data_IF_883958598352
#
_entry.id   IF_883958598352
#
_cell.length_a   1.000
_cell.length_b   1.000
_cell.length_c   1.000
_cell.angle_alpha   90.00
_cell.angle_beta   90.00
_cell.angle_gamma   90.00
#
_symmetry.space_group_name_H-M   'P 1'
#
loop_
_entity.id
_entity.type
_entity.pdbx_description
1 polymer ?
#
# COMPACT_ATOMS: atom_id res chain seq x y z
N UNK A 1 41.37 24.05 14.16
CA UNK A 1 40.41 22.60 13.28
C UNK A 1 39.91 22.15 14.12
N UNK A 2 38.86 22.88 15.21
CA UNK A 2 38.00 22.14 15.87
C UNK A 2 37.13 21.16 15.65
N UNK A 3 37.29 19.68 15.62
CA UNK A 3 36.77 18.78 14.95
C UNK A 3 34.96 19.39 15.58
N UNK A 4 34.00 19.63 15.79
CA UNK A 4 32.71 19.16 16.14
C UNK A 4 32.43 17.53 16.71
N UNK A 5 32.71 17.45 18.01
CA UNK A 5 32.12 15.99 18.41
C UNK A 5 31.26 15.89 18.32
N UNK A 6 30.39 16.06 18.05
CA UNK A 6 28.59 16.43 18.60
C UNK A 6 27.91 15.51 18.73
N UNK A 7 28.74 13.82 18.45
CA UNK A 7 28.15 12.80 18.70
C UNK A 7 29.25 12.29 18.92
N UNK A 8 29.45 12.42 20.55
CA UNK A 8 29.81 10.83 21.19
C UNK A 8 29.97 9.34 20.87
N UNK A 9 30.36 9.22 19.61
CA UNK A 9 30.12 7.52 19.36
C UNK A 9 31.48 7.03 19.45
N UNK A 10 30.43 6.34 20.62
CA UNK A 10 31.23 5.54 21.30
C UNK A 10 31.85 4.16 19.75
N UNK A 11 32.92 3.89 19.84
CA UNK A 11 33.48 3.29 18.45
C UNK A 11 33.12 1.73 19.42
N UNK A 12 32.85 1.41 20.45
CA UNK A 12 32.17 0.24 20.57
C UNK A 12 30.81 0.05 20.33
N UNK A 13 30.62 -0.55 19.73
CA UNK A 13 29.15 -0.68 19.49
C UNK A 13 28.34 -1.94 20.85
N UNK A 14 27.40 -1.19 20.56
CA UNK A 14 26.61 -1.21 22.53
C UNK A 14 26.42 -2.44 22.82
N UNK A 15 26.85 -3.13 21.88
CA UNK A 15 26.54 -5.07 22.30
C UNK A 15 27.29 -5.81 22.50
N UNK A 16 28.49 -5.04 22.57
CA UNK A 16 29.62 -5.58 22.34
C UNK A 16 30.16 -6.78 23.34
N UNK A 17 29.05 -5.98 24.80
CA UNK A 17 29.51 -6.57 26.25
C UNK A 17 28.42 -7.77 26.41
N UNK A 18 27.18 -7.95 25.29
CA UNK A 18 26.48 -8.74 26.02
C UNK A 18 26.13 -9.86 25.88
N UNK A 19 26.56 -10.72 27.14
CA UNK A 19 26.58 -12.36 26.79
C UNK A 19 25.36 -12.75 26.08
N UNK A 20 25.54 -13.92 24.97
CA UNK A 20 24.41 -14.58 23.90
C UNK A 20 23.92 -13.04 23.01
N UNK A 21 24.16 -12.22 22.89
CA UNK A 21 23.73 -11.61 21.56
C UNK A 21 24.84 -11.88 20.42
N UNK A 22 23.77 -12.25 19.24
CA UNK A 22 24.59 -12.15 17.92
C UNK A 22 23.73 -11.58 17.04
N UNK A 23 24.38 -10.47 17.00
CA UNK A 23 24.12 -9.39 16.28
C UNK A 23 23.70 -9.33 14.77
N UNK A 24 24.50 -10.63 13.89
CA UNK A 24 23.50 -11.25 12.58
C UNK A 24 22.13 -11.76 13.08
N UNK A 25 21.86 -12.27 13.95
CA UNK A 25 20.52 -12.69 14.52
C UNK A 25 19.26 -11.44 14.01
N UNK A 26 20.18 -10.60 14.74
CA UNK A 26 19.03 -8.99 15.04
C UNK A 26 18.21 -8.63 13.38
N UNK A 27 19.22 -8.71 11.74
CA UNK A 27 19.07 -8.90 10.67
C UNK A 27 17.53 -9.14 10.20
N UNK A 28 16.58 -8.47 10.34
CA UNK A 28 15.61 -9.11 9.91
C UNK A 28 15.38 -9.28 9.07
N UNK A 29 14.48 -10.18 7.91
CA UNK A 29 14.40 -9.79 6.12
C UNK A 29 13.47 -8.87 6.04
N UNK A 30 13.93 -8.11 4.84
CA UNK A 30 12.65 -7.03 4.02
C UNK A 30 12.49 -7.37 2.91
N UNK A 31 10.80 -7.53 2.87
CA UNK A 31 9.91 -7.94 1.84
C UNK A 31 10.26 -6.53 0.44
N UNK A 32 10.38 -5.29 0.99
CA UNK A 32 10.56 -4.10 0.15
C UNK A 32 11.85 -4.18 -0.49
N UNK A 33 12.99 -4.12 -0.02
CA UNK A 33 14.43 -3.54 -0.14
C UNK A 33 14.87 -5.18 -0.58
N UNK A 34 15.15 -6.25 0.10
CA UNK A 34 15.59 -7.09 -0.45
C UNK A 34 15.19 -8.20 -1.15
N UNK A 35 13.58 -8.49 -1.38
CA UNK A 35 13.02 -9.02 -2.65
C UNK A 35 12.70 -8.00 -3.56
N UNK A 36 11.78 -7.21 -3.55
CA UNK A 36 11.49 -6.15 -4.88
C UNK A 36 12.44 -5.57 -5.32
N UNK A 37 13.04 -4.81 -4.35
CA UNK A 37 14.03 -3.95 -5.26
C UNK A 37 15.86 -4.44 -4.83
N UNK A 38 15.63 -6.06 -4.51
CA UNK A 38 17.06 -6.70 -4.35
C UNK A 38 16.59 -7.48 -5.58
N UNK A 39 16.28 -8.92 -4.99
CA UNK A 39 16.11 -10.16 -6.09
C UNK A 39 15.26 -10.05 -7.46
N UNK A 40 13.99 -9.69 -7.29
CA UNK A 40 13.16 -9.08 -7.93
C UNK A 40 13.72 -7.91 -9.22
N UNK A 41 14.26 -7.19 -8.90
CA UNK A 41 15.22 -6.26 -9.42
C UNK A 41 16.20 -6.91 -10.70
N UNK A 42 17.12 -8.28 -10.11
CA UNK A 42 17.48 -9.01 -10.38
C UNK A 42 17.19 -10.24 -11.77
N UNK A 43 16.14 -10.20 -11.41
CA UNK A 43 15.55 -11.24 -12.10
C UNK A 43 14.87 -10.50 -12.77
N UNK A 44 14.15 -9.38 -13.30
CA UNK A 44 13.36 -8.31 -14.10
C UNK A 44 15.14 -8.30 -15.22
N UNK A 45 15.90 -8.04 -14.75
CA UNK A 45 17.46 -7.75 -15.24
C UNK A 45 17.76 -9.43 -16.08
N UNK A 46 17.83 -10.26 -15.48
CA UNK A 46 17.83 -11.49 -16.30
C UNK A 46 17.17 -11.87 -17.18
N UNK A 47 15.81 -11.56 -17.03
CA UNK A 47 14.78 -11.83 -18.29
C UNK A 47 15.20 -10.88 -19.62
N UNK A 48 15.04 -9.73 -19.14
CA UNK A 48 15.10 -8.52 -20.26
C UNK A 48 16.50 -9.38 -21.18
N UNK A 49 17.49 -9.95 -20.58
CA UNK A 49 18.77 -10.10 -21.14
C UNK A 49 18.80 -11.12 -22.09
N UNK A 50 17.55 -12.17 -21.79
CA UNK A 50 17.34 -13.56 -22.03
C UNK A 50 16.43 -13.73 -23.56
N UNK A 51 15.42 -12.44 -22.97
CA UNK A 51 13.93 -12.17 -23.59
C UNK A 51 14.08 -11.18 -24.70
N UNK A 52 15.21 -10.05 -24.37
CA UNK A 52 15.11 -9.16 -24.68
C UNK A 52 14.33 -7.59 -24.19
N UNK A 53 14.62 -6.54 -23.63
CA UNK A 53 13.79 -5.60 -23.50
C UNK A 53 12.56 -5.11 -24.43
N UNK A 54 12.91 -4.83 -25.72
CA UNK A 54 12.22 -4.58 -26.43
C UNK A 54 10.68 -5.75 -26.33
N UNK A 55 11.23 -7.21 -26.58
CA UNK A 55 10.06 -8.29 -26.78
C UNK A 55 9.23 -8.12 -25.36
N UNK A 56 9.95 -7.92 -24.25
CA UNK A 56 9.84 -8.03 -23.12
C UNK A 56 8.43 -6.50 -23.37
N UNK A 57 8.57 -5.91 -23.19
CA UNK A 57 8.25 -4.21 -23.30
C UNK A 57 6.78 -4.53 -24.18
N UNK A 58 7.10 -4.98 -25.57
CA UNK A 58 6.00 -5.35 -26.34
C UNK A 58 4.62 -6.60 -25.63
N UNK A 59 5.27 -6.89 -25.30
CA UNK A 59 3.98 -8.03 -24.97
C UNK A 59 3.39 -7.75 -23.23
N UNK A 60 4.26 -6.42 -22.36
CA UNK A 60 3.55 -5.82 -21.38
C UNK A 60 2.57 -5.00 -22.02
N UNK A 61 2.83 -4.37 -23.17
CA UNK A 61 2.10 -3.52 -23.38
C UNK A 61 1.02 -3.91 -24.43
N UNK A 62 0.64 -5.22 -24.82
CA UNK A 62 -0.25 -5.75 -25.45
C UNK A 62 -1.14 -6.84 -24.78
N UNK A 63 -1.03 -6.57 -23.15
CA UNK A 63 -1.87 -7.30 -22.04
C UNK A 63 -3.26 -6.48 -22.18
N UNK A 64 -4.25 -7.36 -21.82
CA UNK A 64 -5.44 -6.99 -21.78
C UNK A 64 -5.71 -6.38 -20.62
N UNK A 65 -6.32 -5.17 -20.19
CA UNK A 65 -6.61 -4.61 -19.01
C UNK A 65 -7.43 -5.70 -18.26
N UNK A 66 -6.68 -5.59 -16.97
CA UNK A 66 -6.94 -6.70 -15.71
C UNK A 66 -6.80 -5.86 -14.70
N UNK A 67 -8.27 -5.89 -14.03
CA UNK A 67 -8.74 -5.65 -12.88
C UNK A 67 -7.76 -5.74 -11.71
N UNK A 68 -7.00 -4.71 -11.10
CA UNK A 68 -6.23 -4.52 -10.15
C UNK A 68 -4.67 -4.81 -9.99
N UNK A 69 -4.53 -4.31 -11.78
CA UNK A 69 -2.90 -4.50 -12.25
C UNK A 69 -2.56 -2.92 -12.66
N UNK A 70 -1.54 -2.24 -12.41
CA UNK A 70 -1.14 -1.17 -13.41
C UNK A 70 -0.85 -1.41 -14.55
N UNK A 71 -1.33 -1.00 -15.69
CA UNK A 71 -0.84 -0.45 -16.92
C UNK A 71 0.44 0.03 -17.51
N UNK A 72 1.21 -0.94 -18.17
CA UNK A 72 2.61 -0.34 -18.32
C UNK A 72 2.91 0.30 -19.91
N UNK A 73 1.69 0.99 -20.97
CA UNK A 73 2.07 1.61 -21.66
C UNK A 73 2.97 1.88 -22.64
N UNK A 74 4.20 1.93 -21.95
CA UNK A 74 5.43 2.35 -22.73
C UNK A 74 6.46 0.81 -22.30
N UNK A 75 6.44 0.12 -21.77
CA UNK A 75 6.56 -0.91 -21.34
C UNK A 75 7.09 -0.59 -19.78
N UNK A 76 8.52 -1.51 -19.61
CA UNK A 76 9.04 -1.12 -17.94
C UNK A 76 10.46 -0.92 -18.20
N UNK A 77 11.28 -0.67 -19.56
CA UNK A 77 12.80 -0.41 -19.55
C UNK A 77 13.21 0.84 -19.31
N UNK A 78 12.18 1.52 -19.78
CA UNK A 78 12.54 3.04 -19.30
C UNK A 78 12.32 3.47 -18.00
N UNK A 79 11.36 2.55 -17.24
CA UNK A 79 11.41 3.58 -16.28
C UNK A 79 12.43 3.89 -15.36
N UNK A 80 12.40 5.00 -14.86
CA UNK A 80 13.36 5.41 -13.86
C UNK A 80 13.14 5.44 -12.38
N UNK A 81 13.85 4.97 -11.61
CA UNK A 81 13.33 5.28 -9.88
C UNK A 81 12.31 4.44 -9.74
N UNK A 82 12.21 3.25 -10.25
CA UNK A 82 10.75 2.16 -10.04
C UNK A 82 10.63 2.06 -8.45
N UNK A 83 9.50 2.76 -8.28
CA UNK A 83 8.82 2.29 -6.98
C UNK A 83 8.95 1.00 -6.43
N UNK A 84 8.09 0.66 -5.12
CA UNK A 84 7.96 -0.82 -4.64
C UNK A 84 6.47 -0.95 -5.23
N UNK A 85 5.61 -0.26 -5.04
CA UNK A 85 4.55 -0.48 -5.53
C UNK A 85 4.44 -0.80 -7.67
N UNK A 86 5.24 -0.11 -8.04
CA UNK A 86 5.48 -0.24 -8.94
C UNK A 86 5.99 -1.73 -9.47
N UNK A 87 7.61 -2.12 -8.72
CA UNK A 87 7.81 -3.59 -9.00
C UNK A 87 6.35 -4.69 -8.53
N UNK A 88 5.66 -4.33 -7.72
CA UNK A 88 4.84 -5.28 -7.18
C UNK A 88 3.90 -5.61 -8.28
N UNK A 89 3.68 -4.78 -9.25
CA UNK A 89 2.48 -4.97 -10.74
C UNK A 89 3.52 -5.38 -11.21
N UNK A 90 4.76 -5.22 -11.54
CA UNK A 90 5.50 -5.62 -12.61
C UNK A 90 5.61 -7.74 -11.99
N UNK A 91 5.85 -7.45 -10.79
CA UNK A 91 5.95 -9.17 -10.17
C UNK A 91 4.12 -9.80 -10.78
N UNK A 92 3.34 -9.34 -11.11
CA UNK A 92 2.43 -9.96 -11.21
C UNK A 92 1.86 -10.09 -12.61
N UNK A 93 2.53 -9.54 -13.51
CA UNK A 93 2.51 -10.15 -15.21
C UNK A 93 3.30 -10.74 -15.90
N UNK A 94 4.68 -10.86 -15.27
CA UNK A 94 6.00 -10.95 -15.29
C UNK A 94 5.61 -12.27 -15.97
N UNK A 95 5.48 -13.56 -15.04
CA UNK A 95 5.11 -15.31 -15.77
C UNK A 95 4.12 -15.14 -17.48
N UNK A 96 3.47 -14.06 -17.08
CA UNK A 96 2.33 -13.79 -18.19
C UNK A 96 3.07 -13.50 -19.78
N UNK A 97 3.79 -12.41 -19.76
CA UNK A 97 4.82 -12.41 -20.47
C UNK A 97 5.89 -12.98 -20.88
N UNK A 98 6.06 -14.04 -20.62
CA UNK A 98 7.31 -15.23 -20.26
C UNK A 98 6.76 -16.22 -21.51
N UNK A 99 5.71 -16.59 -21.23
CA UNK A 99 5.00 -17.67 -21.99
C UNK A 99 5.19 -17.45 -23.64
N UNK A 100 5.90 -18.90 -23.69
CA UNK A 100 6.20 -18.88 -25.97
C UNK A 100 7.53 -18.05 -26.19
N UNK A 101 8.03 -17.54 -25.26
CA UNK A 101 9.30 -16.85 -25.35
C UNK A 101 10.73 -17.12 -24.76
N UNK A 102 10.57 -17.94 -23.45
CA UNK A 102 11.28 -18.63 -22.42
C UNK A 102 11.32 -20.25 -22.03
N UNK A 103 12.53 -20.49 -22.32
CA UNK A 103 12.39 -21.84 -22.24
C UNK A 103 11.41 -22.46 -20.57
N UNK A 104 11.01 -23.73 -20.29
CA UNK A 104 10.19 -23.84 -18.91
C UNK A 104 11.10 -23.93 -18.37
N UNK A 105 12.38 -24.38 -18.10
CA UNK A 105 13.51 -24.15 -17.19
C UNK A 105 13.29 -22.69 -16.56
N UNK A 106 13.79 -21.81 -17.22
CA UNK A 106 13.93 -20.02 -16.90
C UNK A 106 12.35 -20.05 -16.53
N UNK A 107 11.03 -20.61 -16.91
CA UNK A 107 9.75 -19.81 -16.57
C UNK A 107 9.62 -20.46 -15.49
N UNK A 108 9.95 -21.80 -14.96
CA UNK A 108 9.79 -22.47 -13.48
C UNK A 108 11.18 -21.88 -12.49
N UNK A 109 11.99 -20.85 -12.88
CA UNK A 109 12.97 -20.57 -11.60
C UNK A 109 12.25 -19.08 -11.87
N UNK A 110 11.48 -18.55 -12.48
CA UNK A 110 11.41 -17.09 -12.38
C UNK A 110 9.73 -17.35 -11.77
N UNK A 111 9.16 -18.27 -11.75
CA UNK A 111 8.28 -18.77 -10.67
C UNK A 111 8.51 -18.79 -9.57
N UNK A 112 9.25 -19.49 -8.89
CA UNK A 112 9.65 -19.86 -7.96
C UNK A 112 10.48 -18.69 -7.28
N UNK A 113 10.85 -17.56 -7.84
CA UNK A 113 11.09 -16.79 -6.92
C UNK A 113 9.57 -15.54 -6.43
N UNK A 114 9.17 -15.80 -7.55
CA UNK A 114 7.79 -15.33 -7.71
C UNK A 114 6.73 -15.78 -6.15
N UNK A 115 6.86 -17.09 -6.62
CA UNK A 115 6.02 -18.06 -5.54
C UNK A 115 6.76 -17.36 -3.64
N UNK A 116 8.03 -17.37 -4.13
CA UNK A 116 8.98 -17.46 -2.30
C UNK A 116 8.33 -15.90 -2.11
N UNK A 117 8.56 -15.05 -2.93
CA UNK A 117 8.10 -13.48 -2.48
C UNK A 117 6.39 -13.65 -2.12
N UNK A 118 5.60 -13.88 -2.83
CA UNK A 118 4.14 -14.01 -2.14
C UNK A 118 3.95 -14.59 -0.82
N UNK A 119 5.06 -15.96 -0.94
CA UNK A 119 4.94 -17.04 0.45
C UNK A 119 5.17 -15.84 1.73
N UNK A 120 6.69 -15.09 0.74
CA UNK A 120 7.00 -14.46 2.26
C UNK A 120 6.33 -13.25 2.63
N UNK A 121 5.09 -12.81 2.51
CA UNK A 121 4.38 -12.07 2.40
C UNK A 121 3.20 -12.37 3.25
N UNK A 122 2.95 -13.85 3.64
CA UNK A 122 1.37 -14.18 4.40
C UNK A 122 1.67 -13.69 5.58
N UNK A 123 0.12 -13.37 6.22
CA UNK A 123 0.23 -12.63 7.20
C UNK A 123 0.38 -14.16 8.63
N UNK A 124 0.29 -15.09 8.30
CA UNK A 124 0.78 -16.37 9.29
C UNK A 124 1.44 -17.77 8.47
N UNK A 125 1.75 -18.55 9.17
CA UNK A 125 2.75 -19.29 8.80
C UNK A 125 2.66 -20.77 9.43
N UNK A 126 2.42 -21.78 9.00
CA UNK A 126 1.80 -23.39 9.20
C UNK A 126 3.64 -23.65 8.97
N UNK A 127 3.55 -25.36 9.06
CA UNK A 127 4.98 -26.01 9.02
C UNK A 127 4.90 -26.48 7.30
N UNK A 128 3.58 -26.11 6.76
CA UNK A 128 3.45 -26.44 5.50
C UNK A 128 3.88 -25.26 4.46
N UNK A 129 3.45 -23.75 4.80
CA UNK A 129 3.66 -22.76 4.21
C UNK A 129 5.34 -22.38 4.24
N UNK A 130 5.91 -23.03 5.42
CA UNK A 130 7.13 -22.88 5.70
C UNK A 130 7.86 -23.61 4.53
N UNK A 131 7.48 -24.80 4.62
CA UNK A 131 7.89 -26.15 3.77
C UNK A 131 7.83 -25.52 2.27
N UNK A 132 6.90 -25.07 1.75
CA UNK A 132 6.49 -24.38 0.31
C UNK A 132 7.50 -22.95 -0.49
N UNK A 133 8.04 -21.95 0.64
CA UNK A 133 8.94 -21.23 0.69
C UNK A 133 10.08 -22.02 0.43
N UNK A 134 10.71 -23.19 1.23
CA UNK A 134 12.09 -24.50 1.04
C UNK A 134 11.91 -24.74 -0.31
N UNK A 135 10.69 -24.98 -0.70
CA UNK A 135 10.57 -26.02 -1.70
C UNK A 135 10.70 -25.03 -2.50
N UNK A 136 10.11 -24.47 -2.80
CA UNK A 136 10.63 -22.61 -4.06
C UNK A 136 11.82 -22.39 -3.89
N UNK A 137 12.08 -22.23 -2.58
CA UNK A 137 13.67 -21.56 -2.84
C UNK A 137 14.91 -23.29 -3.13
N UNK A 138 14.78 -24.15 -3.05
CA UNK A 138 14.99 -25.76 -3.86
C UNK A 138 14.69 -25.43 -5.22
N UNK A 139 13.66 -25.39 -5.55
CA UNK A 139 13.10 -25.44 -7.09
C UNK A 139 14.31 -23.78 -7.72
N UNK A 140 13.84 -22.63 -7.31
CA UNK A 140 15.31 -21.69 -7.54
C UNK A 140 16.73 -22.25 -7.95
N UNK A 141 17.03 -23.32 -6.57
CA UNK A 141 18.60 -23.33 -6.88
C UNK A 141 18.63 -24.57 -8.09
N UNK A 142 17.63 -25.15 -8.59
CA UNK A 142 18.02 -26.49 -9.67
C UNK A 142 17.67 -25.74 -10.58
N UNK A 143 17.17 -25.05 -10.82
CA UNK A 143 16.63 -24.04 -12.32
C UNK A 143 17.76 -22.85 -12.44
N UNK A 144 18.15 -22.30 -11.98
CA UNK A 144 18.69 -20.79 -11.81
C UNK A 144 19.78 -20.60 -12.66
N UNK A 145 20.62 -21.95 -13.02
CA UNK A 145 21.97 -22.23 -13.59
C UNK A 145 21.11 -21.99 -15.34
N UNK A 146 20.02 -22.30 -15.66
CA UNK A 146 19.28 -21.82 -17.08
C UNK A 146 20.01 -20.07 -17.72
N UNK A 147 19.85 -19.36 -16.52
CA UNK A 147 20.21 -18.09 -16.64
C UNK A 147 22.34 -17.79 -16.89
N UNK A 148 22.82 -19.00 -16.56
CA UNK A 148 24.17 -18.96 -17.03
C UNK A 148 24.32 -19.39 -18.23
N UNK A 149 23.89 -20.88 -18.63
CA UNK A 149 23.51 -21.20 -19.92
C UNK A 149 23.62 -20.54 -21.21
N UNK A 150 22.03 -19.43 -20.85
CA UNK A 150 21.85 -18.70 -21.63
C UNK A 150 22.73 -17.26 -21.72
N UNK A 151 23.37 -16.99 -20.69
CA UNK A 151 25.18 -15.70 -20.90
C UNK A 151 24.18 -14.59 -20.01
N UNK A 152 22.99 -14.75 -19.25
CA UNK A 152 22.95 -13.35 -19.27
C UNK A 152 23.61 -12.94 -17.61
N UNK A 153 24.10 -13.88 -16.83
CA UNK A 153 25.24 -13.95 -15.49
C UNK A 153 25.87 -14.80 -15.39
N UNK A 154 27.12 -14.50 -15.10
CA UNK A 154 28.22 -15.53 -14.85
C UNK A 154 27.81 -16.10 -13.58
N UNK A 155 27.51 -15.73 -12.52
CA UNK A 155 27.24 -16.11 -11.24
C UNK A 155 26.08 -16.19 -10.59
N UNK A 156 25.97 -16.59 -9.49
CA UNK A 156 24.77 -16.26 -8.39
C UNK A 156 25.34 -16.05 -6.74
N UNK A 157 26.59 -15.45 -7.19
CA UNK A 157 27.06 -14.91 -5.49
C UNK A 157 26.77 -13.56 -5.43
N UNK A 158 25.76 -13.19 -4.83
CA UNK A 158 24.92 -11.96 -4.86
C UNK A 158 24.33 -12.30 -3.54
N UNK A 159 24.83 -11.03 -2.58
CA UNK A 159 24.49 -11.28 -1.38
C UNK A 159 22.77 -11.20 -1.33
N UNK A 160 21.91 -10.28 -2.21
CA UNK A 160 20.40 -10.49 -2.39
C UNK A 160 20.25 -11.93 -2.31
N UNK A 161 20.49 -12.64 -3.25
CA UNK A 161 20.07 -13.70 -3.07
C UNK A 161 20.24 -14.79 -2.42
N UNK A 162 21.74 -14.84 -1.64
CA UNK A 162 21.56 -15.56 -0.56
C UNK A 162 21.25 -15.18 0.91
N UNK A 163 20.80 -13.98 1.27
CA UNK A 163 19.56 -14.01 1.83
C UNK A 163 18.05 -14.64 2.05
N UNK A 164 17.93 -14.70 0.97
CA UNK A 164 16.66 -15.83 0.99
C UNK A 164 16.78 -17.34 1.43
N UNK A 165 17.94 -17.59 1.97
CA UNK A 165 18.10 -19.10 2.87
C UNK A 165 17.64 -18.65 4.14
N UNK A 166 17.58 -17.30 4.53
CA UNK A 166 17.48 -16.56 6.24
C UNK A 166 16.02 -16.69 6.48
N UNK A 167 15.03 -16.52 5.35
CA UNK A 167 13.52 -15.94 5.61
C UNK A 167 13.56 -17.00 6.57
N UNK A 168 12.97 -18.22 6.23
CA UNK A 168 12.54 -19.56 6.71
C UNK A 168 12.64 -19.91 8.37
N UNK A 169 13.78 -19.20 8.44
CA UNK A 169 14.40 -19.54 10.17
C UNK A 169 13.86 -17.73 10.52
N UNK A 170 14.06 -16.86 10.10
CA UNK A 170 14.12 -15.57 10.56
C UNK A 170 12.54 -15.41 10.56
N UNK A 171 11.37 -16.03 10.03
CA UNK A 171 10.11 -16.33 10.48
C UNK A 171 9.88 -17.47 11.52
N UNK A 172 10.83 -18.48 11.66
CA UNK A 172 10.23 -18.59 13.06
C UNK A 172 10.98 -18.29 14.30
N UNK A 173 11.71 -17.07 13.94
CA UNK A 173 12.44 -16.68 15.38
C UNK A 173 12.16 -15.50 15.53
N UNK A 174 11.38 -14.48 14.19
CA UNK A 174 10.67 -13.36 14.66
C UNK A 174 9.35 -12.93 14.40
N UNK A 175 8.79 -14.26 13.81
CA UNK A 175 7.14 -13.67 13.32
C UNK A 175 7.37 -13.40 12.12
N UNK A 176 5.99 -13.24 11.33
CA UNK A 176 6.01 -12.68 9.93
C UNK A 176 6.21 -11.75 9.96
N UNK A 177 6.70 -11.73 8.08
CA UNK A 177 7.08 -10.38 7.72
C UNK A 177 7.66 -8.78 7.80
N UNK A 178 5.81 -8.87 8.16
CA UNK A 178 5.09 -7.69 8.45
C UNK A 178 5.43 -7.09 10.19
N UNK A 179 5.74 -7.91 11.43
CA UNK A 179 5.98 -7.49 12.41
C UNK A 179 7.66 -6.73 12.06
N UNK A 180 8.31 -6.72 11.25
CA UNK A 180 9.85 -6.12 11.32
C UNK A 180 9.43 -5.34 10.15
N UNK A 181 8.85 -4.83 9.31
CA UNK A 181 8.50 -4.14 8.33
C UNK A 181 9.46 -2.79 8.10
N UNK A 182 9.79 -2.53 7.23
CA UNK A 182 10.64 -0.92 7.34
C UNK A 182 10.22 0.03 7.01
N UNK A 183 8.93 -0.31 6.17
CA UNK A 183 8.37 0.97 5.53
C UNK A 183 7.53 1.65 6.41
N UNK A 184 7.09 0.93 7.89
CA UNK A 184 6.96 2.41 9.51
C UNK A 184 7.75 3.02 10.13
N UNK A 185 9.63 2.48 9.60
CA UNK A 185 10.68 3.12 9.41
C UNK A 185 10.91 4.35 8.51
N UNK A 186 10.53 3.94 6.77
CA UNK A 186 10.56 4.60 5.99
C UNK A 186 9.55 5.91 6.56
N UNK A 187 8.09 5.75 7.05
CA UNK A 187 7.13 7.10 7.58
C UNK A 187 8.09 8.04 8.06
N UNK A 188 8.67 7.37 8.82
CA UNK A 188 8.70 8.39 10.08
C UNK A 188 10.28 9.15 9.34
N UNK A 189 10.93 8.78 8.39
CA UNK A 189 11.82 9.64 7.68
C UNK A 189 11.29 10.90 7.39
N UNK A 190 9.82 11.11 6.93
CA UNK A 190 9.04 11.71 6.35
C UNK A 190 9.17 12.95 7.74
N UNK A 191 8.59 12.99 8.78
CA UNK A 191 8.69 13.59 9.93
C UNK A 191 10.13 13.93 10.65
N UNK A 192 10.94 13.04 10.99
CA UNK A 192 12.18 13.19 11.50
C UNK A 192 13.40 13.70 10.60
N UNK A 193 13.09 13.61 9.35
CA UNK A 193 14.05 13.79 8.02
C UNK A 193 13.48 14.87 7.21
N UNK A 194 12.43 14.63 6.67
CA UNK A 194 12.23 15.41 5.37
C UNK A 194 11.45 16.81 5.98
N UNK A 195 10.93 17.09 7.26
CA UNK A 195 9.88 18.21 7.54
C UNK A 195 11.37 18.50 8.43
N UNK A 196 12.11 18.19 9.15
CA UNK A 196 13.02 19.02 9.30
C UNK A 196 14.29 19.53 8.87
N UNK A 197 14.69 18.97 7.33
CA UNK A 197 15.06 19.34 6.79
C UNK A 197 14.93 20.48 5.92
N UNK A 198 12.94 20.69 5.67
CA UNK A 198 12.36 21.89 4.92
C UNK A 198 12.91 22.61 5.45
N UNK A 199 12.47 22.49 7.20
CA UNK A 199 12.52 23.97 8.31
C UNK A 199 13.55 23.76 8.53
N UNK A 200 14.51 23.77 7.75
CA UNK A 200 16.02 24.31 8.47
C UNK A 200 16.17 25.17 7.40
N UNK A 201 17.51 26.07 7.30
CA UNK A 201 18.33 26.90 6.43
C UNK A 201 19.19 26.00 5.45
N UNK A 202 19.45 24.68 5.59
CA UNK A 202 19.88 24.24 4.17
C UNK A 202 21.67 24.45 4.45
N UNK A 203 22.14 24.97 5.37
CA UNK A 203 23.44 25.24 5.87
C UNK A 203 23.62 24.86 7.39
N UNK A 204 24.59 23.57 7.24
CA UNK A 204 24.82 23.58 8.66
C UNK A 204 23.45 22.69 9.16
N UNK A 205 22.75 21.97 8.60
CA UNK A 205 21.07 21.59 8.96
C UNK A 205 20.83 20.66 10.00
N UNK A 206 22.36 19.49 10.40
CA UNK A 206 22.09 18.96 11.44
C UNK A 206 21.68 19.48 12.62
N UNK A 207 21.95 20.10 13.50
CA UNK A 207 22.00 20.88 14.96
C UNK A 207 20.19 21.40 14.50
N UNK A 208 20.12 21.94 13.15
CA UNK A 208 18.82 22.82 13.27
C UNK A 208 17.54 21.42 12.78
N UNK A 209 18.07 20.19 12.04
CA UNK A 209 16.96 19.17 12.36
C UNK A 209 16.96 18.49 13.51
N UNK A 210 18.06 18.33 14.47
CA UNK A 210 18.00 17.87 15.89
C UNK A 210 16.86 18.69 16.91
N UNK A 211 17.20 20.12 16.40
CA UNK A 211 16.53 21.31 17.47
C UNK A 211 14.93 20.97 16.89
N UNK A 212 14.91 20.86 16.04
CA UNK A 212 13.53 20.97 15.36
C UNK A 212 12.65 19.13 15.67
N UNK A 213 13.17 18.50 15.17
CA UNK A 213 12.54 17.34 16.05
C UNK A 213 12.42 17.23 17.73
N UNK A 214 13.37 18.05 18.75
CA UNK A 214 13.61 17.89 20.30
C UNK A 214 11.97 18.89 20.15
N UNK A 215 11.68 20.00 19.58
CA UNK A 215 10.73 20.68 19.97
C UNK A 215 9.26 20.27 19.63
N UNK A 216 9.32 19.27 18.49
CA UNK A 216 7.83 18.49 18.18
C UNK A 216 7.53 17.42 19.29
N UNK A 217 9.18 16.76 19.78
CA UNK A 217 8.45 15.88 20.97
C UNK A 217 8.22 16.53 22.04
N UNK A 218 8.60 17.84 22.95
CA UNK A 218 8.08 18.59 23.59
C UNK A 218 6.42 19.13 23.36
N UNK A 219 6.45 19.42 22.17
CA UNK A 219 5.03 19.71 22.23
C UNK A 219 4.33 19.28 22.23
N UNK A 220 4.40 17.49 21.87
CA UNK A 220 3.67 16.36 21.83
C UNK A 220 3.48 16.06 23.15
N UNK A 221 4.34 16.35 23.99
CA UNK A 221 4.52 15.07 25.32
C UNK A 221 3.58 16.74 25.92
N UNK A 222 3.58 17.71 25.81
CA UNK A 222 2.63 18.53 26.68
C UNK A 222 1.40 18.52 26.32
N UNK A 223 1.05 18.19 24.82
CA UNK A 223 -0.37 18.19 24.72
C UNK A 223 -1.09 17.01 24.98
N UNK A 224 -0.03 16.25 25.31
CA UNK A 224 -0.42 14.87 26.14
C UNK A 224 -1.04 15.05 27.34
N UNK A 225 0.48 15.84 28.10
CA UNK A 225 -0.36 15.99 29.42
C UNK A 225 -1.31 16.46 29.81
N UNK A 226 -1.35 17.99 28.82
CA UNK A 226 -2.96 18.37 28.92
C UNK A 226 -4.23 17.53 28.84
N UNK A 227 -4.51 16.74 27.60
CA UNK A 227 -5.55 15.69 27.50
C UNK A 227 -5.80 14.93 28.51
N UNK A 228 -4.42 14.39 29.33
CA UNK A 228 -4.57 13.23 30.90
C UNK A 228 -5.14 14.34 31.27
N UNK A 229 -4.85 15.30 31.98
CA UNK A 229 -5.78 16.40 33.27
C UNK A 229 -6.60 16.54 32.68
N UNK A 230 -7.14 16.87 31.46
CA UNK A 230 -8.62 17.08 30.87
C UNK A 230 -9.05 15.99 31.22
N UNK A 231 -8.90 15.07 30.63
CA UNK A 231 -9.66 13.48 31.25
C UNK A 231 -9.99 12.82 32.84
N UNK A 232 -8.56 13.38 33.42
CA UNK A 232 -8.73 13.15 34.84
C UNK A 232 -10.13 14.12 35.64
N UNK A 233 -9.98 15.33 34.80
CA UNK A 233 -10.51 16.47 35.33
C UNK A 233 -12.29 16.05 34.66
N UNK A 234 -12.38 15.51 33.71
CA UNK A 234 -14.06 14.67 33.37
C UNK A 234 -13.91 13.60 34.15
N UNK A 235 -13.71 12.78 34.45
CA UNK A 235 -13.61 11.70 35.31
C UNK A 235 -14.35 11.77 36.23
N UNK A 236 -13.95 13.28 37.44
CA UNK A 236 -14.28 12.95 38.54
C UNK A 236 -15.99 13.74 38.36
N UNK A 237 -16.37 14.00 37.25
CA UNK A 237 -17.72 13.97 37.33
C UNK A 237 -19.14 13.22 36.54
N UNK A 238 -18.18 12.30 36.09
CA UNK A 238 -19.23 11.37 35.06
C UNK A 238 -18.75 10.08 35.07
N UNK A 239 -19.15 9.54 36.17
CA UNK A 239 -19.60 7.67 36.64
C UNK A 239 -20.60 7.52 35.86
N UNK A 240 -20.99 7.54 34.50
CA UNK A 240 -21.78 6.62 33.30
C UNK A 240 -21.91 7.21 32.23
N UNK A 241 -20.70 6.58 31.08
CA UNK A 241 -20.95 5.40 30.24
C UNK A 241 -20.09 5.53 29.08
N UNK A 242 -19.60 4.38 29.06
CA UNK A 242 -18.83 3.84 28.14
C UNK A 242 -19.83 3.54 26.90
N UNK A 243 -19.91 4.76 26.01
CA UNK A 243 -20.30 4.32 24.75
C UNK A 243 -19.19 4.69 23.94
N UNK A 244 -18.70 3.34 22.82
CA UNK A 244 -17.22 3.24 22.06
C UNK A 244 -17.39 4.07 20.83
N UNK A 245 -16.92 4.89 21.14
CA UNK A 245 -17.41 5.47 19.84
C UNK A 245 -16.54 4.78 18.61
N UNK A 246 -17.16 4.20 17.85
CA UNK A 246 -16.63 3.24 16.82
C UNK A 246 -15.93 3.78 15.55
N UNK A 247 -14.77 3.61 15.33
CA UNK A 247 -14.08 3.65 14.38
C UNK A 247 -14.65 3.73 12.94
N UNK A 248 -15.11 4.60 12.38
CA UNK A 248 -15.93 4.96 10.87
C UNK A 248 -15.07 4.63 9.53
N UNK A 249 -15.44 4.10 8.89
CA UNK A 249 -14.57 4.16 7.51
C UNK A 249 -14.36 5.74 7.14
N UNK A 250 -12.83 5.93 7.04
CA UNK A 250 -12.27 7.35 6.65
C UNK A 250 -12.93 7.00 5.34
N UNK A 251 -14.28 8.32 4.47
CA UNK A 251 -13.48 8.59 3.33
C UNK A 251 -12.54 9.68 2.79
N UNK A 252 -11.41 9.84 2.37
CA UNK A 252 -11.01 11.04 1.73
C UNK A 252 -11.38 11.47 0.60
N UNK A 253 -11.88 13.28 0.49
CA UNK A 253 -12.62 13.69 -0.33
C UNK A 253 -12.11 14.61 -0.96
N UNK A 254 -11.33 15.27 -2.16
CA UNK A 254 -10.85 16.44 -2.31
C UNK A 254 -11.57 17.80 -1.77
N UNK A 255 -10.88 18.65 -1.44
CA UNK A 255 -10.99 20.02 -0.38
C UNK A 255 -12.03 20.53 -1.59
N UNK A 256 -11.75 20.85 -2.56
CA UNK A 256 -12.82 21.47 -3.40
C UNK A 256 -13.05 20.48 -4.50
N UNK A 257 -14.40 20.75 -5.18
CA UNK A 257 -14.74 19.92 -6.28
C UNK A 257 -14.03 20.01 -7.56
N UNK A 258 -14.12 18.96 -8.37
CA UNK A 258 -13.10 19.55 -10.03
C UNK A 258 -14.95 20.06 -11.04
N UNK A 259 -16.05 19.89 -10.88
CA UNK A 259 -16.62 20.57 -10.69
C UNK A 259 -18.09 21.29 -10.06
N UNK A 260 -17.76 22.76 -9.75
CA UNK A 260 -18.36 23.23 -8.57
C UNK A 260 -20.15 23.71 -9.00
N UNK A 261 -20.65 23.74 -9.93
CA UNK A 261 -22.12 23.98 -10.41
C UNK A 261 -22.72 23.09 -11.61
N UNK A 262 -22.31 21.92 -11.73
CA UNK A 262 -22.74 20.75 -12.06
C UNK A 262 -24.50 20.83 -12.23
N UNK A 263 -25.42 21.04 -13.45
CA UNK A 263 -26.38 20.56 -13.39
C UNK A 263 -27.19 19.41 -13.37
N UNK A 264 -27.85 19.03 -12.60
CA UNK A 264 -28.40 18.07 -11.78
C UNK A 264 -28.90 16.87 -12.86
N UNK A 265 -29.82 17.43 -14.04
CA UNK A 265 -30.23 16.88 -15.13
C UNK A 265 -29.24 16.32 -16.05
N UNK A 266 -27.78 17.01 -15.89
CA UNK A 266 -26.68 16.93 -16.73
C UNK A 266 -25.48 15.78 -16.07
N UNK A 267 -26.16 15.88 -14.76
CA UNK A 267 -24.95 14.66 -13.85
C UNK A 267 -25.56 13.40 -14.37
N UNK A 268 -26.96 12.99 -14.41
CA UNK A 268 -27.86 11.82 -14.69
C UNK A 268 -27.54 11.62 -16.09
N UNK A 269 -27.24 11.83 -17.62
CA UNK A 269 -27.36 12.20 -18.56
C UNK A 269 -25.67 11.73 -18.53
N UNK A 270 -24.64 12.48 -18.21
CA UNK A 270 -23.40 12.44 -18.49
C UNK A 270 -22.65 11.71 -17.34
N UNK A 271 -23.04 10.93 -16.33
CA UNK A 271 -22.76 10.00 -16.17
C UNK A 271 -23.40 8.42 -16.20
N UNK A 272 -24.59 8.61 -16.93
CA UNK A 272 -25.42 7.24 -17.29
C UNK A 272 -26.42 6.90 -16.26
N UNK A 273 -26.82 7.82 -15.51
CA UNK A 273 -27.83 7.66 -14.15
C UNK A 273 -28.88 8.01 -14.07
N UNK A 274 -30.00 7.54 -14.70
CA UNK A 274 -31.02 7.44 -15.08
C UNK A 274 -32.09 7.97 -13.56
N UNK A 275 -31.72 7.10 -12.47
CA UNK A 275 -32.28 7.01 -11.26
C UNK A 275 -31.48 7.70 -10.68
N UNK A 276 -30.74 9.13 -10.84
CA UNK A 276 -29.81 9.20 -9.95
C UNK A 276 -31.15 11.17 -9.00
N UNK A 277 -31.82 11.82 -9.50
CA UNK A 277 -32.80 12.91 -9.06
C UNK A 277 -33.81 11.87 -8.38
N UNK A 278 -34.23 10.74 -8.30
CA UNK A 278 -35.13 10.13 -7.86
C UNK A 278 -34.22 9.54 -6.48
N UNK A 279 -33.16 8.62 -6.63
CA UNK A 279 -32.41 8.73 -5.06
C UNK A 279 -32.00 9.88 -4.13
N UNK A 280 -31.39 10.92 -4.97
CA UNK A 280 -30.75 12.08 -4.26
C UNK A 280 -32.40 12.69 -3.60
N UNK A 281 -33.52 12.18 -4.17
CA UNK A 281 -34.92 12.85 -3.14
C UNK A 281 -34.81 11.80 -2.15
N UNK A 282 -34.30 10.35 -2.12
CA UNK A 282 -35.00 9.52 -1.23
C UNK A 282 -33.71 9.98 0.03
N UNK A 283 -32.66 9.82 -0.07
CA UNK A 283 -31.42 10.05 0.33
C UNK A 283 -31.69 11.25 1.55
N UNK A 284 -32.03 12.49 0.38
CA UNK A 284 -32.55 13.79 1.28
C UNK A 284 -33.92 14.04 2.43
N UNK A 285 -34.29 13.01 1.82
CA UNK A 285 -35.75 12.59 2.94
C UNK A 285 -35.19 11.74 4.30
N UNK A 286 -34.02 10.82 4.06
CA UNK A 286 -33.91 10.06 5.27
C UNK A 286 -33.04 10.44 6.15
N UNK A 287 -32.25 11.80 5.56
CA UNK A 287 -31.94 12.78 6.05
C UNK A 287 -32.49 13.73 6.94
N UNK A 288 -33.85 13.75 7.22
CA UNK A 288 -34.64 14.36 7.96
C UNK A 288 -35.02 13.21 9.57
N UNK A 289 -35.18 14.07 10.76
CA UNK A 289 -35.57 13.71 11.93
C UNK A 289 -37.03 12.70 11.42
N UNK A 290 -36.98 11.65 12.10
CA UNK A 290 -38.05 10.94 11.87
C UNK A 290 -39.62 11.46 11.82
N UNK A 291 -39.62 12.80 12.59
CA UNK A 291 -40.98 13.06 12.29
C UNK A 291 -41.41 14.11 11.44
N UNK A 292 -40.62 14.26 10.23
CA UNK A 292 -40.19 15.40 9.20
C UNK A 292 -40.11 14.63 7.64
N UNK A 293 -39.84 13.11 8.06
CA UNK A 293 -39.71 12.30 6.83
C UNK A 293 -41.32 11.85 6.36
N UNK A 294 -40.87 12.39 4.77
CA UNK A 294 -41.91 12.09 4.03
C UNK A 294 -42.30 10.49 3.52
N UNK A 295 -43.69 10.32 3.40
CA UNK A 295 -43.59 8.60 2.48
C UNK A 295 -42.50 9.06 1.19
N UNK A 296 -42.17 7.68 1.03
CA UNK A 296 -41.37 7.59 -0.53
C UNK A 296 -42.13 8.53 -1.76
N UNK A 297 -43.57 8.29 -2.29
CA UNK A 297 -44.24 8.37 -2.88
C UNK A 297 -44.44 9.92 -2.84
N UNK A 298 -44.57 10.76 -1.81
CA UNK A 298 -44.38 12.04 -1.86
C UNK A 298 -43.35 12.96 -1.68
N UNK A 299 -41.95 11.93 -1.38
CA UNK A 299 -40.44 12.59 -1.30
C UNK A 299 -39.94 12.84 -3.17
N UNK A 300 -40.69 11.94 -3.75
CA UNK A 300 -40.38 11.79 -5.15
C UNK A 300 -40.90 12.48 -5.76
N UNK A 301 -42.07 12.90 -5.28
CA UNK A 301 -43.12 14.58 -5.96
C UNK A 301 -42.32 15.71 -5.61
N UNK A 302 -41.77 16.25 -4.69
CA UNK A 302 -41.04 17.25 -4.29
C UNK A 302 -40.15 17.76 -4.86
N UNK A 303 -40.28 19.14 -5.05
CA UNK A 303 -38.91 19.59 -6.09
C UNK A 303 -37.63 19.83 -5.08
N UNK A 304 -36.55 19.39 -5.85
CA UNK A 304 -35.33 19.82 -4.80
C UNK A 304 -34.60 21.59 -4.57
N UNK A 305 -34.63 21.92 -3.94
CA UNK A 305 -34.32 23.56 -3.42
C UNK A 305 -33.34 24.00 -4.46
N UNK A 306 -32.41 23.51 -5.17
CA UNK A 306 -31.00 23.20 -5.83
C UNK A 306 -31.56 22.96 -7.05
N UNK A 307 -30.98 23.39 -7.86
CA UNK A 307 -30.33 22.96 -9.49
C UNK A 307 -29.15 22.44 -9.75
N UNK A 308 -28.20 22.82 -9.16
CA UNK A 308 -26.84 22.54 -9.83
C UNK A 308 -25.91 21.61 -8.03
N UNK A 309 -25.27 20.77 -8.41
CA UNK A 309 -24.47 20.35 -7.63
C UNK A 309 -22.87 20.15 -7.81
N UNK A 310 -21.71 19.92 -6.36
CA UNK A 310 -20.33 20.24 -6.82
C UNK A 310 -20.30 18.59 -6.91
N UNK A 311 -19.59 18.55 -8.41
CA UNK A 311 -19.34 16.91 -8.46
C UNK A 311 -17.46 16.62 -8.24
N UNK A 312 -17.67 15.86 -7.44
CA UNK A 312 -16.19 14.90 -7.40
C UNK A 312 -16.30 13.69 -8.23
N UNK A 313 -15.16 13.46 -9.34
CA UNK A 313 -14.93 12.66 -10.10
C UNK A 313 -14.41 11.01 -9.07
N UNK A 314 -13.98 11.21 -7.88
CA UNK A 314 -12.79 10.17 -7.25
C UNK A 314 -12.99 11.02 -5.67
N UNK A 315 -12.96 9.49 -5.25
CA UNK A 315 -12.85 10.02 -3.47
C UNK A 315 -11.64 8.68 -3.25
N UNK A 316 -11.21 9.10 -2.11
CA UNK A 316 -10.12 8.16 -1.46
C UNK A 316 -11.47 7.33 -0.39
N UNK A 317 -11.52 5.93 -0.54
CA UNK A 317 -12.13 4.78 0.49
C UNK A 317 -10.82 4.28 1.41
N UNK A 318 -10.86 4.12 2.77
CA UNK A 318 -10.07 2.98 3.31
C UNK A 318 -11.36 2.54 4.15
N UNK A 319 -11.60 1.45 3.93
CA UNK A 319 -12.67 0.22 4.29
C UNK A 319 -11.80 -0.21 5.69
N UNK A 320 -12.95 -0.37 6.66
CA UNK A 320 -12.55 -1.82 8.05
C UNK A 320 -12.50 -2.94 7.32
N UNK A 321 -11.01 -2.70 7.26
CA UNK A 321 -10.59 -4.36 7.31
C UNK A 321 -9.72 -4.71 8.64
N UNK A 322 -9.96 -5.62 9.09
CA UNK A 322 -9.13 -6.45 10.53
C UNK A 322 -7.71 -6.39 10.55
N UNK A 323 -7.34 -5.83 9.31
CA UNK A 323 -5.52 -6.01 8.84
C UNK A 323 -4.92 -4.57 9.19
N UNK A 324 -3.72 -4.80 9.67
CA UNK A 324 -3.00 -3.46 10.04
C UNK A 324 -2.71 -2.64 9.03
N UNK A 325 -2.90 -2.64 7.96
CA UNK A 325 -2.28 -1.51 6.65
C UNK A 325 -3.53 -1.20 5.89
N UNK A 326 -3.98 -0.05 6.49
CA UNK A 326 -5.09 0.45 5.22
C UNK A 326 -4.99 0.56 4.37
N UNK A 327 -5.38 -0.55 3.20
CA UNK A 327 -5.28 -0.10 1.94
C UNK A 327 -6.19 1.44 1.25
N UNK A 328 -5.61 2.41 0.93
CA UNK A 328 -6.98 3.45 0.24
C UNK A 328 -6.76 3.15 -0.89
N UNK A 329 -8.29 3.26 -1.30
CA UNK A 329 -9.02 2.27 -2.70
C UNK A 329 -9.01 4.23 -3.20
N UNK A 330 -8.80 4.18 -4.70
CA UNK A 330 -9.29 5.30 -5.41
C UNK A 330 -10.24 4.87 -6.50
N UNK A 331 -11.75 5.40 -5.48
CA UNK A 331 -12.70 4.83 -6.86
C UNK A 331 -13.25 5.70 -7.73
N UNK A 332 -13.62 6.02 -8.76
CA UNK A 332 -13.86 6.55 -9.37
C UNK A 332 -15.40 6.60 -10.18
N UNK A 333 -15.78 7.90 -10.59
CA UNK A 333 -17.21 7.78 -11.15
C UNK A 333 -16.92 9.59 -12.65
N UNK A 334 -16.49 8.38 -13.50
CA UNK A 334 -15.91 9.00 -15.17
C UNK A 334 -17.51 9.54 -15.35
N UNK A 335 -17.22 11.01 -15.77
CA UNK A 335 -18.85 10.99 -17.39
C UNK A 335 -18.42 10.57 -18.29
N UNK A 336 -19.62 10.30 -18.89
CA UNK A 336 -19.10 10.11 -20.77
C UNK A 336 -18.88 11.36 -21.43
N UNK A 337 -17.69 10.55 -22.29
CA UNK A 337 -16.92 12.04 -23.02
C UNK A 337 -16.91 11.57 -24.70
N UNK A 338 -16.42 12.06 -25.74
CA UNK A 338 -16.21 11.86 -26.60
C UNK A 338 -15.65 10.16 -27.53
N UNK A 339 -14.83 10.25 -26.57
CA UNK A 339 -13.79 8.99 -26.55
C UNK A 339 -14.37 8.01 -25.76
N UNK A 340 -14.83 7.70 -24.19
CA UNK A 340 -15.14 6.77 -23.34
C UNK A 340 -16.29 6.93 -23.36
N UNK A 341 -16.96 6.03 -22.56
CA UNK A 341 -18.17 5.06 -22.28
C UNK A 341 -18.23 6.18 -20.93
N UNK A 342 -19.62 6.74 -20.03
CA UNK A 342 -19.39 6.69 -18.48
C UNK A 342 -19.31 5.23 -17.90
N UNK A 343 -18.78 5.44 -16.75
CA UNK A 343 -18.19 4.66 -15.60
C UNK A 343 -17.99 4.81 -13.86
N UNK A 344 -18.96 4.00 -13.36
CA UNK A 344 -19.00 4.18 -11.84
C UNK A 344 -18.57 2.95 -11.60
N UNK A 345 -17.17 3.15 -10.71
CA UNK A 345 -16.64 1.81 -9.86
C UNK A 345 -18.07 1.71 -8.59
N UNK A 346 -18.18 0.22 -8.64
CA UNK A 346 -19.21 -0.42 -7.29
C UNK A 346 -17.79 -0.37 -6.35
N UNK A 347 -18.81 -0.63 -5.19
CA UNK A 347 -18.35 0.09 -3.97
C UNK A 347 -19.23 -1.01 -2.77
N UNK A 348 -18.64 -1.99 -1.97
CA UNK A 348 -19.38 -2.73 -1.33
C UNK A 348 -19.01 -1.93 0.24
N UNK A 349 -19.56 -1.39 0.93
CA UNK A 349 -19.11 -0.84 2.28
C UNK A 349 -19.91 -1.55 3.64
N UNK A 350 -19.40 -2.16 4.83
CA UNK A 350 -20.56 -2.34 5.64
C UNK A 350 -20.97 -1.33 6.51
N UNK A 351 -22.27 -1.58 6.44
CA UNK A 351 -23.54 -0.51 6.77
C UNK A 351 -23.48 -0.44 8.38
N UNK A 352 -23.10 -1.81 8.94
CA UNK A 352 -23.73 -1.72 10.39
C UNK A 352 -22.34 -2.78 10.89
N UNK A 353 -22.21 -3.05 12.27
CA UNK A 353 -21.61 -3.95 13.25
C UNK A 353 -22.43 -5.38 12.85
N UNK A 354 -23.26 -5.62 12.41
CA UNK A 354 -23.95 -7.10 12.46
C UNK A 354 -23.43 -7.19 10.75
N UNK A 355 -22.51 -6.42 9.85
CA UNK A 355 -22.50 -6.48 8.48
C UNK A 355 -21.34 -7.54 8.74
N UNK A 356 -21.40 -8.78 8.60
CA UNK A 356 -20.01 -9.30 8.30
C UNK A 356 -19.70 -9.53 7.06
N UNK A 357 -17.87 -9.43 6.36
CA UNK A 357 -17.52 -9.66 5.13
C UNK A 357 -17.69 -11.21 5.08
N UNK A 358 -19.17 -11.57 4.51
CA UNK A 358 -19.06 -12.86 3.94
C UNK A 358 -18.56 -13.27 2.96
N UNK A 359 -16.84 -13.05 2.60
CA UNK A 359 -16.42 -14.07 1.46
C UNK A 359 -17.53 -14.83 0.65
N UNK A 360 -17.73 -14.85 -0.25
CA UNK A 360 -18.01 -16.04 -1.27
C UNK A 360 -17.08 -17.05 -1.22
N UNK A 361 -17.75 -18.16 -0.29
CA UNK A 361 -17.32 -19.54 -0.35
C UNK A 361 -17.72 -19.94 -1.86
N UNK A 362 -16.05 -19.98 -2.43
CA UNK A 362 -15.92 -20.67 -3.99
C UNK A 362 -16.60 -22.36 -3.64
N UNK A 363 -17.24 -22.30 -4.65
CA UNK A 363 -17.08 -24.13 -4.70
C UNK A 363 -16.35 -24.54 -5.51
#
# INVERSE_FOLDING_TARGET
>A
MLAYDIVGGNYDPFWAGFPLTNINLCIAPDVLHQLYQGVFKHLVTLVQNVVGEEELDERIQRLPPTPGVRRFPKGISNLSQVSGTERKHVARILLACLNGKMEARGIIACRSILHFIQLAQYPSHDKHTLQYMTDELNTWHTYKDYFIEKGARAHFKIPKFHSLLHYVDSIKWLGTTDNYNTEAFERLHIDLSKEGWRASNKRNFFPQMLSFISRQEKVSAFDFYKSWTSDNEENTEQLDSSDSKLKSSSLGLAKYPKETRKKIDAISFLHGAPGFVGALKLFLNDCLSPGYRLKKGDALKKRLPFTTLGVWHNFGLVPLEVLDQPEKYLIKAQPLSSSKAARFDTVLVLENEEAQSTAVQGK
#
